data_IF_485673337495
#
_entry.id   IF_485673337495
#
_cell.length_a   1.000
_cell.length_b   1.000
_cell.length_c   1.000
_cell.angle_alpha   90.00
_cell.angle_beta   90.00
_cell.angle_gamma   90.00
#
_symmetry.space_group_name_H-M   'P 1'
#
loop_
_entity.id
_entity.type
_entity.pdbx_description
1 polymer ?
#
# COMPACT_ATOMS: atom_id res chain seq x y z
N UNK A 1 18.21 -58.05 -12.80
CA UNK A 1 16.77 -58.27 -13.18
C UNK A 1 16.85 -56.63 -11.79
N UNK A 2 16.39 -55.69 -12.24
CA UNK A 2 16.16 -54.75 -11.42
C UNK A 2 14.30 -54.12 -11.52
N UNK A 3 13.16 -54.14 -10.45
CA UNK A 3 12.30 -53.96 -10.34
C UNK A 3 11.90 -52.86 -10.71
N UNK A 4 10.87 -52.93 -11.55
CA UNK A 4 10.17 -51.28 -12.17
C UNK A 4 9.54 -50.68 -11.49
N UNK A 5 9.83 -49.61 -10.81
CA UNK A 5 8.98 -48.36 -10.41
C UNK A 5 7.73 -48.20 -11.11
N UNK A 6 6.78 -48.54 -9.75
CA UNK A 6 5.55 -47.68 -9.81
C UNK A 6 5.20 -46.43 -9.89
N UNK A 7 4.86 -46.17 -11.02
CA UNK A 7 3.56 -45.00 -12.06
C UNK A 7 3.69 -43.95 -10.06
N UNK A 8 4.22 -42.75 -10.26
CA UNK A 8 3.49 -42.39 -9.14
C UNK A 8 2.19 -41.75 -9.40
N UNK A 9 1.27 -42.09 -8.31
CA UNK A 9 -0.31 -41.94 -8.36
C UNK A 9 0.08 -40.15 -8.28
N UNK A 10 -0.84 -39.81 -8.89
CA UNK A 10 -1.16 -38.07 -8.97
C UNK A 10 -2.59 -37.92 -7.69
N UNK A 11 -1.73 -37.40 -6.86
CA UNK A 11 -2.92 -36.71 -5.96
C UNK A 11 -3.85 -35.48 -6.32
N UNK A 12 -4.90 -35.85 -6.71
CA UNK A 12 -5.41 -34.44 -6.83
C UNK A 12 -5.91 -34.18 -5.67
N UNK A 13 -5.52 -33.13 -5.47
CA UNK A 13 -5.53 -32.18 -4.40
C UNK A 13 -7.05 -31.49 -4.71
N UNK A 14 -8.03 -32.02 -3.70
CA UNK A 14 -9.50 -31.29 -4.21
C UNK A 14 -9.32 -29.88 -3.57
N UNK A 15 -9.35 -28.65 -4.82
CA UNK A 15 -9.06 -27.17 -3.79
C UNK A 15 -10.33 -27.13 -3.54
N UNK A 16 -10.80 -26.62 -2.36
CA UNK A 16 -12.01 -25.88 -1.57
C UNK A 16 -11.89 -24.35 -2.42
N UNK A 17 -12.76 -24.31 -3.69
CA UNK A 17 -12.93 -22.82 -3.72
C UNK A 17 -13.55 -22.36 -3.03
N UNK A 18 -13.26 -21.59 -2.58
CA UNK A 18 -13.56 -20.45 -1.25
C UNK A 18 -14.15 -19.53 -2.01
N UNK A 19 -15.49 -19.13 -2.21
CA UNK A 19 -16.30 -18.05 -2.98
C UNK A 19 -15.95 -16.44 -2.18
N UNK A 20 -15.05 -15.90 -2.22
CA UNK A 20 -14.55 -14.45 -1.77
C UNK A 20 -15.09 -13.59 -2.34
N UNK A 21 -15.08 -12.21 -1.94
CA UNK A 21 -15.02 -10.74 -2.28
C UNK A 21 -14.14 -10.05 -1.97
N UNK A 22 -13.70 -9.41 -2.86
CA UNK A 22 -12.99 -8.07 -3.05
C UNK A 22 -13.21 -7.09 -1.31
N UNK A 23 -14.45 -7.09 -0.86
CA UNK A 23 -14.59 -6.79 0.46
C UNK A 23 -14.37 -7.19 0.97
N UNK A 24 -14.20 -8.54 1.30
CA UNK A 24 -13.85 -9.13 2.41
C UNK A 24 -12.31 -9.25 2.65
N UNK A 25 -11.41 -9.22 1.17
CA UNK A 25 -10.07 -9.04 1.68
C UNK A 25 -9.26 -7.62 1.34
N UNK A 26 -9.87 -6.73 1.62
CA UNK A 26 -9.70 -5.02 1.00
C UNK A 26 -10.07 -4.33 2.26
N UNK A 27 -8.60 -3.04 2.56
CA UNK A 27 -9.24 -2.37 3.82
C UNK A 27 -10.07 -1.50 3.70
N UNK A 28 -10.70 -0.81 2.49
CA UNK A 28 -11.61 -0.28 1.77
C UNK A 28 -12.99 -1.17 1.82
N UNK A 29 -13.00 -2.46 1.74
CA UNK A 29 -14.16 -3.58 2.27
C UNK A 29 -15.63 -2.88 0.85
N UNK A 30 -14.42 -3.27 -0.17
CA UNK A 30 -15.31 -2.66 -1.71
C UNK A 30 -14.63 -3.75 -2.51
N UNK A 31 -15.35 -3.88 -4.01
CA UNK A 31 -14.89 -4.78 -4.90
C UNK A 31 -16.01 -6.00 -4.93
N UNK A 32 -16.35 -6.42 -5.80
CA UNK A 32 -16.97 -7.77 -6.67
C UNK A 32 -16.62 -8.84 -6.27
N UNK A 33 -16.85 -10.17 -7.11
CA UNK A 33 -16.17 -11.28 -6.33
C UNK A 33 -14.89 -11.39 -6.65
N UNK A 34 -13.89 -12.46 -6.57
CA UNK A 34 -12.67 -12.59 -6.29
C UNK A 34 -12.41 -13.86 -7.07
N UNK A 35 -13.25 -14.03 -8.16
CA UNK A 35 -13.51 -15.42 -9.20
C UNK A 35 -12.85 -16.65 -8.22
N UNK A 36 -11.43 -16.71 -8.79
CA UNK A 36 -10.60 -18.14 -8.22
C UNK A 36 -9.58 -17.33 -7.52
N UNK A 37 -10.27 -17.59 -5.98
CA UNK A 37 -9.47 -16.92 -4.55
C UNK A 37 -8.32 -18.28 -4.26
N UNK A 38 -7.14 -18.02 -4.22
CA UNK A 38 -6.16 -19.25 -3.86
C UNK A 38 -5.56 -18.75 -2.61
N UNK A 39 -4.71 -19.10 -1.58
CA UNK A 39 -3.94 -18.46 -0.65
C UNK A 39 -2.79 -19.21 -0.33
N UNK A 40 -1.39 -18.57 -1.02
CA UNK A 40 -0.22 -19.32 -0.61
C UNK A 40 0.53 -18.87 0.80
N UNK A 41 0.91 -20.14 1.17
CA UNK A 41 1.35 -20.02 2.44
C UNK A 41 3.17 -20.42 2.20
N UNK A 42 3.71 -20.65 1.50
CA UNK A 42 4.96 -19.93 0.83
C UNK A 42 5.26 -19.60 -0.60
N UNK A 43 6.69 -19.35 -0.64
CA UNK A 43 7.19 -18.88 -1.95
C UNK A 43 6.66 -19.69 -3.38
N UNK A 44 7.44 -20.86 -2.72
CA UNK A 44 6.87 -22.33 -3.86
C UNK A 44 5.83 -22.43 -4.25
N UNK A 45 4.51 -22.09 -3.45
CA UNK A 45 3.28 -22.32 -3.74
C UNK A 45 3.18 -20.93 -4.11
N UNK A 46 2.94 -19.69 -3.88
CA UNK A 46 3.13 -18.75 -4.70
C UNK A 46 3.30 -18.84 -6.53
N UNK A 47 4.52 -19.39 -6.47
CA UNK A 47 5.06 -19.60 -7.69
C UNK A 47 4.29 -20.18 -8.66
N UNK A 48 4.20 -21.94 -7.96
CA UNK A 48 3.56 -22.83 -8.63
C UNK A 48 2.33 -22.21 -8.91
N UNK A 49 1.26 -21.82 -8.13
CA UNK A 49 0.06 -21.03 -8.65
C UNK A 49 -0.16 -20.15 -9.97
N UNK A 50 0.85 -19.31 -9.96
CA UNK A 50 0.89 -18.35 -10.89
C UNK A 50 1.35 -19.10 -12.13
N UNK A 51 2.67 -19.66 -12.03
CA UNK A 51 2.81 -20.52 -13.37
C UNK A 51 1.32 -21.28 -14.13
N UNK A 52 1.15 -21.86 -13.40
CA UNK A 52 -0.31 -22.95 -13.99
C UNK A 52 -1.40 -22.26 -14.33
N UNK A 53 -1.60 -20.71 -13.73
CA UNK A 53 -2.92 -20.00 -13.97
C UNK A 53 -2.14 -18.99 -15.79
N UNK A 54 -0.63 -18.86 -16.11
CA UNK A 54 -0.41 -18.01 -16.97
C UNK A 54 -0.12 -19.24 -17.61
N UNK A 55 0.35 -20.74 -17.69
CA UNK A 55 0.30 -21.53 -18.29
C UNK A 55 -1.22 -21.82 -18.95
N UNK A 56 -1.92 -21.38 -18.61
CA UNK A 56 -3.84 -21.76 -19.03
C UNK A 56 -4.24 -20.53 -19.54
N UNK A 57 -2.94 -19.26 -19.78
CA UNK A 57 -3.84 -17.94 -19.94
C UNK A 57 -4.69 -17.19 -19.11
N UNK A 58 -4.95 -17.42 -18.18
CA UNK A 58 -5.72 -17.70 -17.19
C UNK A 58 -5.01 -15.65 -16.23
N UNK A 59 -6.12 -14.86 -16.35
CA UNK A 59 -5.47 -13.30 -15.58
C UNK A 59 -5.44 -13.78 -14.03
N UNK A 60 -4.17 -13.10 -13.72
CA UNK A 60 -3.37 -13.36 -12.08
C UNK A 60 -3.44 -12.19 -11.67
N UNK A 61 -4.02 -11.61 -10.50
CA UNK A 61 -3.95 -10.59 -9.45
C UNK A 61 -3.76 -11.21 -8.15
N UNK A 62 -2.11 -10.63 -7.85
CA UNK A 62 -1.64 -10.51 -6.64
C UNK A 62 -1.95 -9.79 -5.33
N UNK A 63 -2.30 -10.14 -3.85
CA UNK A 63 -3.23 -9.88 -3.48
C UNK A 63 -2.29 -9.66 -1.82
N UNK A 64 -1.60 -8.56 -1.22
CA UNK A 64 -0.72 -8.45 0.02
C UNK A 64 -1.90 -8.30 0.63
N UNK A 65 -2.03 -7.55 1.74
CA UNK A 65 -2.77 -6.87 3.38
C UNK A 65 -4.16 -6.17 2.25
N UNK A 66 -4.41 -6.15 0.77
CA UNK A 66 -5.53 -5.25 -0.03
C UNK A 66 -5.37 -3.65 0.80
N UNK A 67 -4.32 -3.28 1.32
CA UNK A 67 -4.78 -1.57 1.89
C UNK A 67 -4.51 -0.19 0.77
N UNK A 68 -3.85 -1.01 -0.60
CA UNK A 68 -4.03 0.20 -1.45
C UNK A 68 -4.33 -0.31 -2.69
N UNK A 69 -5.59 -0.99 -2.45
CA UNK A 69 -6.49 -1.65 -4.00
C UNK A 69 -7.53 -1.49 -3.90
N UNK A 70 -8.33 -0.68 -5.02
CA UNK A 70 -9.62 -0.78 -5.26
C UNK A 70 -10.15 -1.90 -6.71
N UNK A 71 -11.07 -2.58 -6.34
CA UNK A 71 -11.63 -3.14 -7.50
C UNK A 71 -13.14 -3.19 -8.18
N UNK A 72 -13.17 -3.09 -9.39
CA UNK A 72 -14.22 -2.76 -9.78
C UNK A 72 -15.75 -3.87 -8.79
N UNK A 73 -17.04 -3.54 -9.08
CA UNK A 73 -18.19 -4.62 -8.60
C UNK A 73 -18.23 -5.44 -9.11
N UNK A 74 -17.49 -5.78 -11.00
CA UNK A 74 -17.68 -6.65 -11.40
C UNK A 74 -16.85 -7.64 -10.58
N UNK A 75 -15.86 -7.45 -9.89
CA UNK A 75 -14.88 -7.83 -9.24
C UNK A 75 -13.52 -8.15 -10.72
N UNK A 76 -13.13 -9.61 -10.21
CA UNK A 76 -11.74 -10.01 -11.23
C UNK A 76 -12.30 -11.76 -11.56
N UNK A 77 -12.32 -11.76 -12.45
CA UNK A 77 -12.77 -12.57 -13.49
C UNK A 77 -11.06 -13.24 -13.59
N UNK A 78 -10.01 -13.74 -12.82
CA UNK A 78 -9.45 -15.20 -12.69
C UNK A 78 -8.80 -15.40 -11.81
N UNK A 79 -7.66 -16.01 -11.49
CA UNK A 79 -7.26 -16.34 -10.52
C UNK A 79 -6.24 -14.97 -9.54
N UNK A 80 -6.96 -14.89 -8.13
CA UNK A 80 -6.69 -14.14 -7.18
C UNK A 80 -5.77 -14.89 -5.94
N UNK A 81 -4.80 -14.70 -6.03
CA UNK A 81 -3.53 -15.02 -5.24
C UNK A 81 -3.39 -14.16 -4.09
N UNK A 82 -3.64 -13.92 -2.74
CA UNK A 82 -3.43 -13.79 -1.24
C UNK A 82 -1.91 -14.42 -1.01
N UNK A 83 -1.59 -13.39 -0.93
CA UNK A 83 -0.40 -14.04 -0.22
C UNK A 83 0.04 -13.73 1.40
N UNK A 84 -0.04 -15.17 2.26
CA UNK A 84 -0.23 -15.31 3.07
C UNK A 84 1.31 -16.39 3.75
N UNK A 85 2.34 -15.94 3.49
CA UNK A 85 3.46 -16.34 3.26
C UNK A 85 4.39 -15.83 4.53
N UNK A 86 4.55 -16.49 5.19
CA UNK A 86 5.17 -16.28 6.99
C UNK A 86 6.94 -16.31 7.02
N UNK A 87 7.52 -15.66 7.98
CA UNK A 87 8.97 -16.14 8.05
C UNK A 87 9.50 -14.38 8.05
N UNK A 88 10.13 -14.29 9.39
CA UNK A 88 10.97 -13.01 9.77
C UNK A 88 12.43 -13.11 10.26
N UNK A 89 12.96 -12.81 10.07
CA UNK A 89 14.63 -13.45 10.36
C UNK A 89 15.28 -11.35 10.64
N UNK A 90 16.38 -11.96 11.73
CA UNK A 90 17.19 -10.77 12.34
C UNK A 90 18.21 -11.08 12.47
N UNK A 91 19.54 -10.98 11.58
CA UNK A 91 21.07 -11.05 12.04
C UNK A 91 21.86 -10.20 11.22
N UNK A 92 21.98 -9.58 13.04
CA UNK A 92 22.46 -7.81 13.20
C UNK A 92 21.60 -6.62 12.61
N UNK A 93 22.02 -6.06 11.44
CA UNK A 93 21.59 -5.19 10.72
C UNK A 93 20.55 -4.94 9.71
N UNK A 94 20.56 -6.61 9.43
CA UNK A 94 19.44 -7.19 8.62
C UNK A 94 18.27 -7.70 9.21
N UNK A 95 17.16 -7.21 8.44
CA UNK A 95 15.93 -7.74 8.54
C UNK A 95 15.16 -8.72 7.52
N UNK A 96 14.79 -9.63 7.50
CA UNK A 96 14.67 -10.80 6.06
C UNK A 96 12.99 -10.96 6.33
N UNK A 97 12.38 -10.50 5.76
CA UNK A 97 10.95 -11.07 5.99
C UNK A 97 10.18 -11.45 4.92
N UNK A 98 9.37 -12.52 4.44
CA UNK A 98 8.66 -12.90 3.31
C UNK A 98 7.13 -11.83 3.61
N UNK A 99 6.97 -12.12 1.49
CA UNK A 99 5.96 -10.80 1.31
C UNK A 99 4.41 -10.92 1.76
N UNK A 100 4.37 -11.80 2.67
CA UNK A 100 2.98 -12.28 3.74
C UNK A 100 2.73 -11.47 4.57
N UNK A 101 3.60 -11.45 5.63
CA UNK A 101 3.59 -11.16 6.88
C UNK A 101 3.43 -9.24 7.10
N UNK A 102 2.51 -9.24 8.27
CA UNK A 102 2.06 -8.12 8.34
C UNK A 102 3.15 -7.24 8.55
N UNK A 103 3.03 -5.55 8.07
CA UNK A 103 3.79 -4.78 7.69
C UNK A 103 4.64 -4.43 9.34
N UNK A 104 3.31 -3.67 9.85
CA UNK A 104 3.58 -3.22 11.38
C UNK A 104 4.30 -4.34 12.41
N UNK A 105 4.18 -6.04 12.27
CA UNK A 105 4.58 -6.69 12.63
C UNK A 105 6.10 -6.86 12.90
N UNK A 106 6.52 -6.56 11.56
CA UNK A 106 8.04 -6.36 10.62
C UNK A 106 8.42 -5.17 11.88
N UNK A 107 7.62 -4.28 11.35
CA UNK A 107 8.49 -2.50 12.24
C UNK A 107 8.54 -2.97 13.78
N UNK A 108 7.44 -4.16 14.33
CA UNK A 108 7.41 -3.59 15.95
C UNK A 108 8.53 -4.74 16.33
N UNK A 109 8.96 -5.99 15.38
CA UNK A 109 9.85 -7.26 16.12
C UNK A 109 11.43 -6.44 15.76
N UNK A 110 11.58 -5.36 14.86
CA UNK A 110 12.68 -4.06 14.81
C UNK A 110 13.28 -3.75 15.71
N UNK A 111 12.19 -2.78 16.09
CA UNK A 111 12.09 -2.27 17.17
C UNK A 111 12.47 -2.88 18.81
N UNK A 112 11.92 -3.62 18.79
CA UNK A 112 12.34 -5.24 19.67
C UNK A 112 13.71 -5.64 19.98
N UNK A 113 14.28 -5.62 18.56
CA UNK A 113 15.69 -6.02 18.36
C UNK A 113 16.62 -4.83 18.46
N UNK A 114 16.24 -3.88 18.94
CA UNK A 114 17.18 -2.61 18.67
C UNK A 114 17.37 -1.97 17.50
N UNK A 115 16.68 -2.00 16.44
CA UNK A 115 17.28 -1.59 15.47
C UNK A 115 16.10 -0.46 14.13
N UNK A 116 16.86 0.72 14.05
CA UNK A 116 15.77 1.90 14.17
C UNK A 116 16.17 2.07 12.29
N UNK A 117 14.95 3.09 11.88
CA UNK A 117 15.13 2.98 10.58
C UNK A 117 13.68 2.96 10.79
N UNK A 118 12.50 1.88 10.68
CA UNK A 118 11.40 1.44 10.21
C UNK A 118 10.14 2.01 11.18
N UNK A 119 10.46 2.84 12.20
CA UNK A 119 9.72 3.45 13.10
C UNK A 119 8.61 4.29 12.87
N UNK A 120 9.06 5.07 11.64
CA UNK A 120 7.94 6.02 11.15
C UNK A 120 7.07 5.91 10.39
N UNK A 121 7.44 4.64 10.07
CA UNK A 121 6.18 3.80 9.51
C UNK A 121 5.31 2.61 10.15
N UNK A 122 5.28 3.02 11.70
CA UNK A 122 4.39 2.21 12.76
C UNK A 122 2.95 2.61 12.21
N UNK A 123 2.32 1.19 12.29
CA UNK A 123 0.76 1.05 12.13
C UNK A 123 0.11 1.37 10.24
N UNK A 124 1.04 1.48 9.53
CA UNK A 124 0.48 1.11 7.98
C UNK A 124 -0.01 -0.09 7.95
N UNK A 125 -1.39 -0.35 7.10
CA UNK A 125 -1.94 -1.78 7.32
C UNK A 125 -1.31 -2.46 5.88
N UNK A 126 -1.38 -3.87 5.80
CA UNK A 126 -0.67 -4.26 4.66
C UNK A 126 0.48 -5.18 4.88
N UNK A 127 0.91 -5.69 3.52
CA UNK A 127 1.83 -6.96 3.69
C UNK A 127 3.53 -6.29 3.59
N UNK A 128 4.51 -6.80 4.38
CA UNK A 128 5.91 -6.53 3.97
C UNK A 128 5.90 -6.48 2.25
N UNK A 129 5.74 -7.42 1.39
CA UNK A 129 5.52 -7.22 0.21
C UNK A 129 5.11 -6.50 -0.68
N UNK A 130 4.25 -5.72 0.09
CA UNK A 130 3.26 -4.46 -0.40
C UNK A 130 3.95 -3.11 -0.63
N UNK A 131 5.16 -3.15 0.41
CA UNK A 131 6.15 -1.62 1.02
C UNK A 131 6.74 -1.33 -0.09
N UNK A 132 7.55 -2.37 -0.94
CA UNK A 132 8.61 -1.49 -2.22
C UNK A 132 7.51 -1.92 -3.46
N UNK A 133 6.31 -2.54 -3.41
CA UNK A 133 5.47 -1.61 -4.69
C UNK A 133 5.44 -0.51 -4.51
N UNK A 134 4.82 0.20 -3.65
CA UNK A 134 4.15 1.47 -3.63
C UNK A 134 5.23 2.24 -3.04
N UNK A 135 7.00 1.89 -2.87
CA UNK A 135 7.60 2.45 -2.14
C UNK A 135 7.15 3.42 -0.94
N UNK A 136 6.67 2.84 0.17
CA UNK A 136 5.46 2.86 1.17
C UNK A 136 6.15 4.08 2.08
N UNK A 137 5.67 5.29 2.51
CA UNK A 137 6.23 6.00 3.05
C UNK A 137 5.48 6.72 4.11
N UNK A 138 5.77 7.60 5.23
CA UNK A 138 5.02 8.43 5.91
C UNK A 138 6.24 9.33 6.59
N UNK A 139 5.81 10.31 7.09
CA UNK A 139 6.52 10.76 8.43
C UNK A 139 7.82 11.37 7.98
N UNK A 140 7.77 11.65 6.43
CA UNK A 140 9.59 11.49 6.44
C UNK A 140 10.46 10.27 5.92
N UNK A 141 10.12 9.55 5.90
CA UNK A 141 10.72 7.87 5.66
C UNK A 141 10.00 7.68 4.71
N UNK A 142 11.17 6.80 3.44
CA UNK A 142 10.56 5.86 2.70
C UNK A 142 10.60 4.49 2.76
N UNK A 143 10.40 2.98 2.53
CA UNK A 143 10.89 1.90 2.29
C UNK A 143 12.02 2.06 1.74
N UNK A 144 11.86 2.52 0.65
CA UNK A 144 13.59 2.90 -0.27
C UNK A 144 14.93 3.45 0.55
N UNK A 145 14.62 3.80 1.73
CA UNK A 145 15.18 4.40 2.52
C UNK A 145 16.60 3.39 3.38
N UNK A 146 15.84 2.48 3.38
CA UNK A 146 16.40 1.20 4.27
C UNK A 146 16.20 -0.31 3.52
N UNK A 147 15.71 -0.47 2.24
CA UNK A 147 15.14 -1.42 1.53
C UNK A 147 17.20 -1.92 1.34
N UNK A 148 17.20 -2.97 1.55
CA UNK A 148 18.13 -3.62 1.29
C UNK A 148 18.18 -4.29 -0.32
N UNK A 149 17.63 -5.22 -0.21
CA UNK A 149 17.31 -5.99 -1.44
C UNK A 149 15.77 -6.65 -1.39
N UNK A 150 14.88 -7.52 -2.53
CA UNK A 150 13.65 -7.94 -2.77
C UNK A 150 13.89 -9.20 -3.29
N UNK A 151 13.95 -10.39 -3.03
CA UNK A 151 13.90 -11.68 -3.87
C UNK A 151 12.34 -11.26 -4.43
N UNK A 152 12.25 -11.50 -6.15
CA UNK A 152 11.81 -11.23 -7.45
C UNK A 152 11.15 -12.36 -8.09
N UNK A 153 9.64 -12.94 -8.42
CA UNK A 153 10.02 -13.77 -9.41
C UNK A 153 9.61 -13.16 -10.41
N UNK A 154 10.13 -13.44 -11.65
CA UNK A 154 9.45 -12.80 -12.94
C UNK A 154 9.02 -13.52 -13.76
N UNK A 155 7.29 -13.55 -13.77
CA UNK A 155 6.68 -14.25 -14.71
C UNK A 155 7.04 -14.34 -16.26
N UNK A 156 7.22 -13.84 -17.01
CA UNK A 156 7.96 -13.94 -17.93
C UNK A 156 8.60 -14.52 -18.55
N UNK A 157 10.08 -14.49 -17.82
CA UNK A 157 10.88 -15.57 -17.78
C UNK A 157 11.21 -16.50 -16.64
N UNK A 158 10.52 -16.84 -15.60
CA UNK A 158 9.80 -17.77 -15.03
C UNK A 158 10.98 -17.87 -13.68
N UNK A 159 11.74 -16.74 -13.78
CA UNK A 159 13.13 -16.80 -13.20
C UNK A 159 12.83 -16.21 -11.46
N UNK A 160 13.23 -16.76 -10.48
CA UNK A 160 13.05 -16.01 -9.77
C UNK A 160 15.03 -15.06 -9.52
N UNK A 161 14.94 -14.15 -9.10
CA UNK A 161 15.86 -13.17 -8.76
C UNK A 161 15.93 -12.27 -7.31
N UNK A 162 17.75 -12.00 -6.97
CA UNK A 162 17.59 -10.68 -6.25
C UNK A 162 17.94 -9.78 -6.77
N UNK A 163 17.37 -8.11 -6.19
CA UNK A 163 17.47 -7.05 -7.34
C UNK A 163 17.59 -6.57 -5.61
N UNK A 164 18.82 -5.64 -6.23
CA UNK A 164 19.39 -4.43 -4.81
C UNK A 164 18.45 -2.78 -5.22
N UNK A 165 18.71 -2.52 -4.00
CA UNK A 165 17.67 -1.25 -4.05
C UNK A 165 17.54 -0.64 -5.56
N UNK A 166 18.70 -0.46 -6.15
CA UNK A 166 18.93 0.69 -7.41
C UNK A 166 18.11 0.06 -8.63
N UNK A 167 17.92 -1.14 -8.92
CA UNK A 167 16.64 -1.79 -9.78
C UNK A 167 15.26 -1.84 -9.18
N UNK A 168 15.72 -1.40 -8.09
CA UNK A 168 14.03 -1.49 -7.84
C UNK A 168 13.19 -0.56 -8.38
N UNK A 169 13.76 0.78 -8.87
CA UNK A 169 13.81 1.74 -10.14
C UNK A 169 12.59 3.03 -8.56
N UNK A 170 12.93 3.08 -7.19
CA UNK A 170 12.24 3.99 -6.96
C UNK A 170 12.74 5.47 -7.28
N UNK A 171 11.51 6.30 -7.43
CA UNK A 171 11.43 7.93 -7.96
C UNK A 171 10.11 8.51 -7.11
N UNK A 172 10.02 9.52 -7.95
CA UNK A 172 8.72 10.45 -7.40
C UNK A 172 7.55 9.81 -7.73
N UNK A 173 6.77 10.31 -6.90
CA UNK A 173 5.13 9.82 -7.30
C UNK A 173 5.05 8.04 -6.31
N UNK A 174 5.63 7.73 -5.45
CA UNK A 174 6.08 6.14 -5.40
C UNK A 174 6.24 5.76 -6.17
N UNK A 175 6.81 6.32 -7.11
CA UNK A 175 7.15 5.18 -8.35
C UNK A 175 8.30 4.26 -7.70
N UNK A 176 7.85 2.63 -8.26
CA UNK A 176 8.56 1.41 -8.40
C UNK A 176 8.45 0.93 -9.65
N UNK A 177 9.33 -0.19 -9.56
CA UNK A 177 9.54 -1.22 -10.93
C UNK A 177 8.28 -1.95 -10.98
N UNK A 178 7.62 -2.53 -9.96
CA UNK A 178 6.63 -2.86 -9.41
C UNK A 178 5.32 -2.45 -9.86
N UNK A 179 5.10 -0.91 -9.15
CA UNK A 179 3.65 -0.16 -9.37
C UNK A 179 2.73 -0.30 -10.44
N UNK A 180 2.89 -0.90 -11.37
CA UNK A 180 2.28 -0.36 -12.94
C UNK A 180 2.76 -1.72 -13.75
N UNK A 181 3.08 -2.78 -13.03
CA UNK A 181 3.03 -4.38 -14.07
C UNK A 181 2.68 -5.09 -12.91
N UNK A 182 2.17 -6.51 -13.58
CA UNK A 182 1.89 -7.55 -13.06
C UNK A 182 2.83 -8.48 -13.62
N UNK A 183 4.27 -8.39 -13.98
CA UNK A 183 5.20 -9.09 -14.46
C UNK A 183 6.11 -9.59 -12.56
N UNK A 184 6.48 -8.43 -12.00
CA UNK A 184 6.89 -9.29 -11.13
C UNK A 184 6.26 -9.52 -10.04
N UNK A 185 6.72 -10.61 -9.10
CA UNK A 185 5.72 -10.54 -7.81
C UNK A 185 7.05 -10.81 -6.65
N UNK A 186 6.99 -10.07 -5.84
CA UNK A 186 7.80 -10.29 -4.56
C UNK A 186 7.79 -10.80 -3.93
N UNK A 187 8.77 -12.22 -3.47
CA UNK A 187 8.71 -13.12 -2.62
C UNK A 187 9.20 -13.19 -0.86
N UNK A 188 10.17 -12.05 -1.18
CA UNK A 188 10.84 -11.85 0.36
C UNK A 188 11.27 -10.09 0.28
N UNK A 189 11.55 -9.37 1.38
CA UNK A 189 12.23 -8.21 1.05
C UNK A 189 13.43 -8.38 2.47
N UNK A 190 14.26 -7.50 1.86
CA UNK A 190 15.66 -7.82 3.51
C UNK A 190 15.78 -6.09 3.51
N UNK A 191 15.27 -5.62 4.41
CA UNK A 191 15.91 -4.40 5.47
C UNK A 191 17.23 -4.10 6.08
N UNK A 192 18.10 -3.14 5.44
CA UNK A 192 19.50 -2.46 6.58
C UNK A 192 19.23 -1.67 7.26
N UNK A 193 18.83 -1.96 8.26
CA UNK A 193 18.25 -0.86 9.57
C UNK A 193 20.04 -0.73 10.37
N UNK A 194 19.56 0.44 11.16
CA UNK A 194 20.83 1.18 12.17
C UNK A 194 20.75 0.03 13.94
N UNK A 195 21.97 -0.74 14.20
CA UNK A 195 22.05 -0.66 15.80
C UNK A 195 21.53 0.15 16.64
N UNK A 196 20.90 0.99 16.55
CA UNK A 196 20.93 2.29 17.47
C UNK A 196 19.20 2.44 18.24
N UNK A 197 18.78 2.46 18.91
CA UNK A 197 17.85 2.97 19.72
C UNK A 197 17.20 4.06 19.28
N UNK A 198 17.81 5.38 18.73
CA UNK A 198 17.51 6.34 17.87
C UNK A 198 17.34 6.59 16.99
N UNK A 199 15.92 7.38 17.07
CA UNK A 199 15.53 7.29 15.56
C UNK A 199 16.79 7.98 14.12
N UNK A 200 15.94 7.85 13.09
CA UNK A 200 16.77 8.87 12.39
C UNK A 200 16.68 10.32 12.52
N UNK A 201 16.98 11.01 11.66
CA UNK A 201 16.86 12.74 12.27
C UNK A 201 15.25 13.35 10.98
N UNK A 202 14.71 13.63 12.25
CA UNK A 202 13.04 13.70 12.10
C UNK A 202 12.57 14.94 10.90
N UNK A 203 12.24 14.43 9.86
CA UNK A 203 12.01 15.45 9.05
C UNK A 203 10.54 15.85 8.47
N UNK A 204 9.45 15.28 8.79
CA UNK A 204 8.39 15.45 9.36
C UNK A 204 8.01 16.92 10.30
N UNK A 205 7.35 17.84 10.27
CA UNK A 205 7.06 18.93 11.03
C UNK A 205 6.14 18.34 12.15
N UNK A 206 5.02 17.82 12.08
CA UNK A 206 3.62 17.37 12.89
C UNK A 206 4.64 15.90 13.48
N UNK A 207 5.36 15.53 13.13
CA UNK A 207 5.94 14.65 13.90
C UNK A 207 7.24 15.05 15.52
N UNK A 208 8.02 16.38 14.89
CA UNK A 208 8.81 16.63 14.94
C UNK A 208 7.93 17.53 16.56
N UNK A 209 6.96 18.19 16.18
CA UNK A 209 5.83 19.12 17.51
C UNK A 209 5.57 17.89 18.24
N UNK A 210 5.04 17.04 17.57
CA UNK A 210 4.22 15.85 18.46
C UNK A 210 5.33 15.11 19.22
N UNK A 211 6.55 15.23 19.27
CA UNK A 211 7.38 14.66 19.92
C UNK A 211 8.39 15.51 21.24
N UNK A 212 8.10 16.95 20.87
CA UNK A 212 8.49 18.47 21.02
C UNK A 212 9.69 18.59 20.77
N UNK A 213 10.24 18.20 19.89
CA UNK A 213 11.63 18.30 19.50
C UNK A 213 11.78 19.51 18.33
N UNK A 214 13.12 19.59 17.73
CA UNK A 214 13.02 20.21 16.22
C UNK A 214 13.31 19.47 14.89
N UNK A 215 13.08 19.61 13.79
CA UNK A 215 13.12 19.23 12.70
C UNK A 215 14.88 18.75 12.57
N UNK A 216 15.16 17.83 11.96
CA UNK A 216 16.24 17.29 12.16
C UNK A 216 17.49 16.52 13.69
N UNK A 217 16.09 16.65 14.94
CA UNK A 217 16.49 16.23 16.17
C UNK A 217 16.25 14.53 15.82
N UNK A 218 16.72 14.07 16.55
CA UNK A 218 16.70 12.65 17.00
C UNK A 218 15.75 12.25 18.52
N UNK A 219 15.00 11.05 18.20
CA UNK A 219 14.13 10.61 19.57
C UNK A 219 14.54 8.92 19.54
N UNK A 220 14.06 8.65 21.11
CA UNK A 220 14.08 7.29 20.54
C UNK A 220 13.12 6.57 20.00
N UNK A 221 13.54 5.62 19.51
CA UNK A 221 12.54 4.68 18.08
C UNK A 221 11.15 4.65 18.87
N UNK A 222 10.78 4.16 20.23
CA UNK A 222 9.47 3.69 20.57
C UNK A 222 9.01 4.86 20.99
N UNK A 223 9.44 6.50 21.16
CA UNK A 223 8.80 7.72 21.44
C UNK A 223 8.15 7.78 20.02
N UNK A 224 9.56 7.35 19.11
CA UNK A 224 8.92 7.96 17.72
C UNK A 224 7.61 7.00 17.29
N UNK A 225 7.69 5.88 17.51
CA UNK A 225 6.26 4.90 16.92
C UNK A 225 5.26 5.10 18.07
N UNK A 226 5.08 5.07 19.27
CA UNK A 226 4.14 5.22 20.20
C UNK A 226 3.90 7.17 19.16
N UNK A 227 4.40 8.12 18.95
CA UNK A 227 4.38 9.46 18.74
C UNK A 227 3.39 9.27 17.30
N UNK A 228 4.00 8.33 16.31
CA UNK A 228 3.17 7.90 14.58
C UNK A 228 2.05 7.66 15.12
N UNK A 229 1.98 6.46 16.16
CA UNK A 229 0.38 5.48 16.18
C UNK A 229 -0.46 6.64 16.43
N UNK A 230 -0.36 7.56 17.43
CA UNK A 230 -0.97 8.36 18.15
C UNK A 230 -2.00 9.35 16.64
N UNK A 231 -0.94 9.68 15.87
CA UNK A 231 -1.02 10.51 14.77
C UNK A 231 -1.83 10.18 13.51
N UNK A 232 -1.25 8.48 13.83
CA UNK A 232 -1.69 8.04 12.85
C UNK A 232 -3.22 7.74 13.35
N UNK A 233 -3.46 7.16 14.51
CA UNK A 233 -5.00 7.55 15.44
C UNK A 233 -5.75 8.59 15.26
N UNK A 234 -5.12 9.79 15.17
CA UNK A 234 -5.99 10.71 15.07
C UNK A 234 -6.58 11.27 13.60
N UNK A 235 -5.94 10.62 12.49
CA UNK A 235 -6.11 11.01 10.96
C UNK A 235 -6.80 9.71 10.85
N UNK A 236 -7.61 8.38 11.88
CA UNK A 236 -8.17 7.37 11.00
C UNK A 236 -7.57 6.34 9.97
N UNK A 237 -6.02 6.59 10.20
CA UNK A 237 -5.17 5.78 9.37
C UNK A 237 -4.59 4.44 9.93
N UNK A 238 -5.30 4.00 11.15
CA UNK A 238 -5.20 2.89 11.79
C UNK A 238 -6.76 2.05 11.46
N UNK A 239 -6.65 0.54 10.85
CA UNK A 239 -7.77 -0.13 10.41
C UNK A 239 -8.44 -0.33 11.77
N UNK A 240 -9.82 -0.22 12.20
CA UNK A 240 -10.35 -0.48 12.80
C UNK A 240 -11.69 -0.89 12.45
N UNK A 241 -12.05 -2.66 12.44
CA UNK A 241 -13.43 -2.67 11.68
C UNK A 241 -14.77 -2.25 12.00
N UNK A 242 -14.82 -1.74 13.21
CA UNK A 242 -15.91 -1.07 14.27
C UNK A 242 -16.25 0.21 13.41
N UNK A 243 -15.14 0.56 13.00
CA UNK A 243 -14.73 2.30 12.66
C UNK A 243 -14.78 2.69 10.98
N UNK A 244 -16.22 2.76 10.54
CA UNK A 244 -15.95 3.08 8.78
C UNK A 244 -15.24 3.95 8.58
N UNK A 245 -14.83 4.81 9.62
CA UNK A 245 -14.33 6.17 9.00
C UNK A 245 -12.35 5.72 8.52
N UNK A 246 -12.20 4.65 8.86
CA UNK A 246 -11.25 4.08 9.20
C UNK A 246 -11.02 3.19 7.49
N UNK A 247 -12.19 2.67 7.11
CA UNK A 247 -12.32 1.73 5.80
C UNK A 247 -11.98 2.81 4.64
N UNK A 248 -10.98 2.82 4.28
CA UNK A 248 -10.18 3.37 3.41
C UNK A 248 -9.20 2.69 2.59
N UNK A 249 -8.17 3.45 1.75
CA UNK A 249 -7.50 3.02 0.90
C UNK A 249 -5.98 3.94 1.72
N UNK A 250 -6.12 4.82 2.82
CA UNK A 250 -5.23 5.10 3.20
C UNK A 250 -5.52 6.89 2.30
N UNK A 251 -4.43 7.65 1.75
CA UNK A 251 -4.74 8.46 0.72
C UNK A 251 -5.31 8.41 -0.30
N UNK A 252 -6.38 8.55 -0.90
CA UNK A 252 -6.94 8.54 -2.01
C UNK A 252 -6.06 8.86 -3.24
N UNK A 253 -5.98 10.33 -3.06
CA UNK A 253 -5.17 11.04 -3.64
C UNK A 253 -3.31 11.35 -3.70
N UNK A 254 -2.75 11.45 -4.75
CA UNK A 254 -1.37 11.02 -5.30
C UNK A 254 -0.98 12.70 -4.60
N UNK A 255 -0.32 13.27 -4.45
CA UNK A 255 0.47 14.66 -4.14
C UNK A 255 0.98 14.82 -5.85
N UNK A 256 0.31 16.06 -6.55
CA UNK A 256 0.92 16.20 -8.05
C UNK A 256 1.90 16.77 -7.71
N UNK A 257 2.64 16.83 -8.77
CA UNK A 257 3.92 17.33 -8.91
C UNK A 257 3.86 17.74 -10.39
N UNK A 258 4.05 19.08 -10.57
CA UNK A 258 3.93 19.90 -11.84
C UNK A 258 4.99 20.65 -12.17
N UNK A 259 5.31 20.56 -13.88
CA UNK A 259 6.49 21.45 -13.95
C UNK A 259 6.02 23.09 -14.02
N UNK A 260 5.08 23.48 -13.95
CA UNK A 260 4.81 25.04 -13.56
C UNK A 260 3.32 24.44 -12.60
N UNK A 261 2.97 25.69 -11.40
CA UNK A 261 2.34 26.25 -11.46
C UNK A 261 1.25 26.24 -11.76
N UNK A 262 -0.07 26.31 -11.68
CA UNK A 262 -1.22 27.43 -12.11
C UNK A 262 -1.31 28.56 -11.55
N UNK A 263 -1.52 29.22 -11.94
CA UNK A 263 -1.85 30.70 -11.22
C UNK A 263 -2.98 30.75 -10.20
N UNK A 264 -3.96 30.00 -10.54
CA UNK A 264 -5.21 29.58 -9.74
C UNK A 264 -4.43 28.98 -8.26
N UNK A 265 -3.76 28.70 -8.08
CA UNK A 265 -2.89 27.78 -7.17
C UNK A 265 -1.55 28.08 -6.57
N UNK A 266 -1.93 29.84 -6.74
CA UNK A 266 -0.34 30.42 -6.17
C UNK A 266 -0.16 30.41 -4.68
N UNK A 267 -1.26 30.60 -4.15
CA UNK A 267 -1.36 30.06 -2.87
C UNK A 267 -1.13 28.82 -2.00
N UNK A 268 -1.30 27.38 -2.98
CA UNK A 268 -0.89 26.64 -2.51
C UNK A 268 0.85 26.62 -1.80
N UNK A 269 0.98 25.85 -0.80
CA UNK A 269 2.58 25.61 -0.19
C UNK A 269 2.91 24.43 -1.45
N UNK A 270 4.47 24.85 -1.74
CA UNK A 270 5.15 24.40 -2.38
C UNK A 270 6.37 23.54 -1.96
N UNK A 271 6.50 22.25 -2.67
CA UNK A 271 7.62 21.30 -2.23
C UNK A 271 8.39 21.31 -3.59
N UNK A 272 9.72 20.96 -3.15
CA UNK A 272 10.73 20.37 -4.29
C UNK A 272 10.66 19.12 -4.25
N UNK A 273 10.17 18.78 -5.91
CA UNK A 273 10.47 17.13 -6.18
C UNK A 273 11.34 17.57 -7.77
N UNK A 274 11.94 15.75 -7.76
CA UNK A 274 12.87 16.13 -9.11
C UNK A 274 11.85 16.41 -10.31
N UNK A 275 11.09 15.89 -10.38
CA UNK A 275 10.35 16.13 -11.44
C UNK A 275 9.51 17.11 -11.32
N UNK A 276 9.77 18.51 -10.58
CA UNK A 276 9.19 19.80 -10.63
C UNK A 276 8.49 19.83 -9.07
N UNK A 277 7.74 20.59 -9.47
CA UNK A 277 6.90 20.93 -8.16
C UNK A 277 5.56 20.50 -7.34
N UNK A 278 5.54 20.19 -6.41
CA UNK A 278 4.88 18.81 -5.39
C UNK A 278 3.92 20.27 -4.90
N UNK A 279 2.58 19.87 -4.68
CA UNK A 279 1.65 20.87 -4.33
C UNK A 279 0.95 19.48 -3.53
N UNK A 280 0.72 20.22 -2.31
CA UNK A 280 -0.33 18.89 -1.28
C UNK A 280 -1.64 19.13 -1.67
N UNK A 281 -1.86 17.57 -2.15
CA UNK A 281 -3.19 17.24 -2.61
C UNK A 281 -4.53 17.69 -1.27
N UNK A 282 -4.16 17.69 -0.29
CA UNK A 282 -4.60 17.79 1.27
C UNK A 282 -5.12 19.31 0.73
N UNK A 283 -4.17 19.64 0.78
CA UNK A 283 -4.22 21.88 1.00
C UNK A 283 -5.10 21.86 -0.47
N UNK A 284 -5.19 21.30 -1.66
CA UNK A 284 -5.55 21.65 -3.26
C UNK A 284 -7.40 21.22 -2.42
N UNK A 285 -8.03 20.34 -1.82
CA UNK A 285 -8.76 19.57 -1.54
C UNK A 285 -10.05 20.68 -0.61
N UNK A 286 -9.25 20.61 0.58
CA UNK A 286 -10.12 21.78 1.10
C UNK A 286 -10.05 23.07 0.72
N UNK A 287 -9.39 23.70 0.20
CA UNK A 287 -9.59 25.04 -0.34
C UNK A 287 -10.03 25.05 -1.71
N UNK A 288 -10.57 23.81 -2.51
CA UNK A 288 -11.58 23.73 -3.37
C UNK A 288 -12.95 23.52 -2.67
N UNK A 289 -13.49 23.04 -1.18
CA UNK A 289 -14.35 23.42 -0.73
C UNK A 289 -14.39 22.16 0.22
N UNK A 290 -14.10 21.26 -0.25
CA UNK A 290 -14.28 19.64 0.79
C UNK A 290 -13.59 19.31 1.52
N UNK A 291 -13.99 19.72 2.94
CA UNK A 291 -13.44 19.72 4.44
C UNK A 291 -13.58 18.29 4.34
N UNK A 292 -13.28 17.72 5.86
CA UNK A 292 -13.12 16.83 6.72
C UNK A 292 -14.60 16.63 6.97
N UNK A 293 -15.12 15.24 6.29
CA UNK A 293 -16.75 14.85 6.42
C UNK A 293 -17.55 14.93 5.43
N UNK A 294 -17.01 15.79 4.48
CA UNK A 294 -17.89 16.23 3.69
C UNK A 294 -18.17 14.86 2.54
N UNK A 295 -19.57 15.21 1.64
CA UNK A 295 -19.93 14.02 1.58
C UNK A 295 -21.10 12.83 2.66
N UNK A 296 -21.05 13.16 3.25
CA UNK A 296 -21.94 12.42 4.45
C UNK A 296 -23.55 12.10 3.79
N UNK A 297 -24.21 12.60 3.25
CA UNK A 297 -25.24 13.08 2.13
C UNK A 297 -25.16 12.22 0.70
N UNK A 298 -23.85 12.12 0.24
CA UNK A 298 -23.30 11.33 -0.86
C UNK A 298 -24.00 10.26 -1.27
N UNK A 299 -24.71 9.70 -2.23
CA UNK A 299 -25.06 8.25 -2.23
C UNK A 299 -24.90 7.68 -1.24
N UNK A 300 -26.41 8.43 -0.56
CA UNK A 300 -27.50 8.10 0.44
C UNK A 300 -26.44 8.02 2.06
N UNK A 301 -25.75 8.79 1.99
CA UNK A 301 -24.34 8.68 2.85
C UNK A 301 -23.27 7.34 2.87
N UNK A 302 -23.37 6.69 1.53
CA UNK A 302 -22.61 5.72 1.78
C UNK A 302 -20.66 5.90 1.27
N UNK A 303 -20.59 7.40 0.94
CA UNK A 303 -19.34 7.45 0.65
C UNK A 303 -18.93 8.52 1.65
N UNK A 304 -17.94 9.23 1.93
CA UNK A 304 -18.14 10.54 2.46
C UNK A 304 -15.59 10.29 2.08
N UNK A 305 -15.53 11.53 2.34
CA UNK A 305 -14.39 12.29 2.52
C UNK A 305 -14.26 11.35 4.56
N UNK A 306 -12.78 11.03 5.22
CA UNK A 306 -13.06 11.14 6.23
C UNK A 306 -12.82 12.30 7.64
N UNK A 307 -13.89 11.69 8.49
CA UNK A 307 -13.84 12.93 9.46
C UNK A 307 -12.55 13.36 9.93
N UNK A 308 -11.79 12.73 9.83
CA UNK A 308 -10.42 13.04 10.42
C UNK A 308 -9.01 13.38 9.46
N UNK A 309 -9.34 12.88 8.37
CA UNK A 309 -8.32 13.10 7.00
C UNK A 309 -8.94 13.45 5.29
N UNK A 310 -8.57 14.32 5.45
CA UNK A 310 -9.46 15.11 3.66
C UNK A 310 -8.69 13.97 2.63
N UNK A 311 -7.74 13.23 2.80
CA UNK A 311 -7.42 12.71 1.56
C UNK A 311 -7.90 11.33 1.23
N UNK A 312 -8.85 11.06 2.75
CA UNK A 312 -8.82 9.75 2.66
C UNK A 312 -10.60 9.55 2.48
N UNK A 313 -11.08 9.25 1.41
CA UNK A 313 -12.03 8.55 0.44
C UNK A 313 -12.56 7.27 1.28
N UNK A 314 -13.85 7.49 2.20
CA UNK A 314 -14.22 6.60 3.21
C UNK A 314 -15.52 5.77 2.84
N UNK A 315 -15.49 4.59 2.83
CA UNK A 315 -16.75 3.44 2.47
C UNK A 315 -17.09 3.21 3.80
N UNK A 316 -18.66 4.19 4.13
CA UNK A 316 -19.37 4.38 5.32
C UNK A 316 -20.28 3.38 5.40
N UNK A 317 -20.09 1.97 4.90
CA UNK A 317 -20.89 0.92 5.22
C UNK A 317 -21.76 0.59 3.74
N UNK A 318 -21.51 -0.39 2.92
CA UNK A 318 -22.42 -0.76 1.98
C UNK A 318 -22.46 0.22 0.52
N UNK A 319 -21.42 1.13 0.33
CA UNK A 319 -20.71 1.18 -0.86
C UNK A 319 -20.38 0.51 -1.93
N UNK A 320 -21.02 1.17 -2.66
CA UNK A 320 -20.32 0.55 -4.16
C UNK A 320 -19.06 1.05 -4.76
N UNK A 321 -17.96 0.39 -5.24
CA UNK A 321 -16.47 0.79 -6.40
C UNK A 321 -17.14 1.98 -6.89
N UNK A 322 -18.55 1.72 -8.04
CA UNK A 322 -18.79 2.96 -8.55
C UNK A 322 -19.51 3.80 -8.12
N UNK A 323 -20.03 4.08 -6.45
CA UNK A 323 -20.39 5.04 -5.43
C UNK A 323 -18.43 6.04 -5.48
N UNK A 324 -17.92 5.02 -5.00
CA UNK A 324 -16.58 5.51 -4.61
C UNK A 324 -15.52 6.20 -5.78
N UNK A 325 -15.71 5.91 -6.78
CA UNK A 325 -14.97 6.57 -8.04
C UNK A 325 -15.78 7.31 -8.77
N UNK A 326 -17.34 7.75 -8.33
CA UNK A 326 -18.00 8.62 -8.66
C UNK A 326 -17.47 9.70 -7.44
N UNK A 327 -17.77 9.92 -6.33
CA UNK A 327 -17.46 10.63 -5.12
C UNK A 327 -16.03 11.46 -6.21
N UNK A 328 -15.06 10.51 -5.68
CA UNK A 328 -13.66 10.32 -5.99
C UNK A 328 -13.20 11.94 -7.21
N UNK A 329 -14.15 11.29 -7.97
CA UNK A 329 -13.66 12.05 -9.78
C UNK A 329 -14.93 13.21 -9.33
N UNK A 330 -15.81 13.75 -8.74
CA UNK A 330 -16.43 14.92 -8.18
C UNK A 330 -15.73 15.41 -7.42
N UNK A 331 -15.07 15.05 -6.15
CA UNK A 331 -13.30 15.71 -5.72
C UNK A 331 -12.40 16.26 -6.75
N UNK A 332 -12.39 15.48 -8.04
CA UNK A 332 -10.36 15.54 -8.54
C UNK A 332 -11.31 16.85 -9.66
N UNK A 333 -12.75 16.79 -9.82
CA UNK A 333 -13.18 18.20 -10.90
C UNK A 333 -13.09 19.36 -10.63
N UNK A 334 -13.70 19.00 -9.23
CA UNK A 334 -13.66 20.91 -8.24
C UNK A 334 -12.63 21.13 -8.03
N UNK A 335 -11.34 20.61 -7.91
CA UNK A 335 -10.17 20.92 -7.86
C UNK A 335 -9.38 21.49 -8.91
N UNK A 336 -9.68 20.43 -9.74
CA UNK A 336 -9.45 21.06 -11.14
C UNK A 336 -10.20 21.97 -11.74
N UNK A 337 -11.50 22.41 -11.71
CA UNK A 337 -11.95 24.06 -12.04
C UNK A 337 -11.89 24.89 -11.10
N UNK A 338 -11.22 24.87 -10.08
CA UNK A 338 -11.11 25.72 -8.52
C UNK A 338 -9.02 26.16 -9.22
N UNK A 339 -8.56 25.08 -9.15
CA UNK A 339 -7.30 25.21 -9.23
C UNK A 339 -6.20 25.49 -10.38
N UNK A 340 -7.06 24.49 -11.34
CA UNK A 340 -5.90 24.02 -12.63
C UNK A 340 -5.45 22.48 -12.53
N UNK A 341 -5.46 21.81 -11.08
CA UNK A 341 -4.90 21.10 -11.02
C UNK A 341 -5.96 19.71 -11.24
N UNK A 342 -5.29 18.63 -12.07
CA UNK A 342 -6.08 17.31 -11.83
C UNK A 342 -5.20 16.46 -10.95
N UNK A 343 -6.06 15.83 -9.99
CA UNK A 343 -5.61 14.85 -8.98
C UNK A 343 -5.86 13.56 -10.00
N UNK A 344 -4.88 12.86 -9.29
CA UNK A 344 -5.06 11.24 -9.94
C UNK A 344 -5.09 10.05 -8.23
N UNK A 345 -5.23 8.66 -8.65
CA UNK A 345 -5.68 8.21 -7.31
C UNK A 345 -4.00 7.51 -7.57
N UNK A 346 -3.38 7.74 -5.76
CA UNK A 346 -2.49 6.97 -5.50
C UNK A 346 -2.73 5.45 -5.49
N UNK A 347 -3.96 4.92 -5.19
CA UNK A 347 -4.32 3.65 -4.92
C UNK A 347 -3.98 2.94 -6.31
N UNK A 348 -4.04 1.16 -6.21
CA UNK A 348 -4.27 0.65 -7.68
C UNK A 348 -5.66 0.40 -7.98
N UNK A 349 -6.27 0.33 -9.57
CA UNK A 349 -7.64 0.49 -10.11
C UNK A 349 -7.44 -1.07 -10.45
N UNK A 350 -8.51 -2.18 -10.42
CA UNK A 350 -8.47 -2.96 -11.03
C UNK A 350 -10.29 -3.01 -11.22
N UNK A 351 -10.67 -3.23 -12.91
CA UNK A 351 -11.50 -2.96 -13.10
C UNK A 351 -12.69 -1.84 -13.13
N UNK A 352 -12.35 -1.42 -12.55
CA UNK A 352 -12.73 0.19 -12.42
C UNK A 352 -12.05 1.52 -13.37
N UNK A 353 -12.53 2.33 -12.94
CA UNK A 353 -11.64 3.86 -13.85
C UNK A 353 -12.11 5.19 -13.20
N UNK A 354 -10.81 5.96 -13.22
CA UNK A 354 -11.03 7.17 -12.81
C UNK A 354 -10.97 7.70 -13.70
N UNK A 355 -12.87 8.11 -14.12
CA UNK A 355 -12.75 9.02 -15.26
C UNK A 355 -12.19 10.51 -16.08
#
# INVERSE_FOLDING_TARGET
MYPRAKPYQSFQVAFITVHTTFSAITTMRLGGPAGEYEVAHSSEQLIALIQDADAQGKPVLVVGGGSNLIVGDQGFDGLVVGVATSGLSIEGEFVRVQAGVDWDTVVAASLEAGLGGLEALSGIPGSAGGTPVQNVGAYGTLTSDVLHDVTVFDRESGVVERWGRDRCGFGSHRQSAFKHTDRYVILDVSFRLTADTRSRPIRYSGLAERLGIEIGDVASIDEVRGAVLSLRGERGMLLDEENHDTWSVGSFFINPVLAEVPDKAHQAPRYPDPAGIKLPAAWLIEHAGFSRGYGQDWGNGRVALSTQHTLAVTNRGGATTADVMKFAAHIRDGVETEFGVRLGPECRLVNCEFG
#
